data_IF_011620273376
#
_entry.id   IF_011620273376
#
_cell.length_a   1.000
_cell.length_b   1.000
_cell.length_c   1.000
_cell.angle_alpha   90.00
_cell.angle_beta   90.00
_cell.angle_gamma   90.00
#
_symmetry.space_group_name_H-M   'P 1'
#
loop_
_entity.id
_entity.type
_entity.pdbx_description
1 polymer ?
#
# COMPACT_ATOMS: atom_id res chain seq x y z
N UNK A 1 9.72 -28.99 -6.79
CA UNK A 1 9.30 -28.01 -7.49
C UNK A 1 7.97 -27.95 -6.98
N UNK A 2 7.73 -27.44 -5.62
CA UNK A 2 6.57 -27.16 -5.25
C UNK A 2 5.64 -26.10 -5.53
N UNK A 3 4.33 -26.44 -6.03
CA UNK A 3 3.53 -25.76 -6.53
C UNK A 3 2.90 -25.29 -5.38
N UNK A 4 2.64 -23.53 -4.89
CA UNK A 4 1.73 -23.25 -3.94
C UNK A 4 0.48 -23.52 -4.47
N UNK A 5 -0.53 -23.67 -3.09
CA UNK A 5 -1.74 -23.55 -3.88
C UNK A 5 -2.68 -22.04 -3.81
N UNK A 6 -2.41 -21.63 -4.69
CA UNK A 6 -3.44 -20.50 -4.82
C UNK A 6 -4.81 -21.32 -4.48
N UNK A 7 -5.40 -20.57 -3.98
CA UNK A 7 -6.64 -21.00 -3.14
C UNK A 7 -7.66 -21.63 -4.37
N UNK A 8 -8.05 -22.77 -4.17
CA UNK A 8 -9.17 -23.71 -4.91
C UNK A 8 -10.09 -23.17 -5.42
N UNK A 9 -10.24 -21.65 -6.80
CA UNK A 9 -10.69 -21.29 -7.39
C UNK A 9 -12.04 -22.09 -7.59
N UNK A 10 -13.11 -21.97 -7.22
CA UNK A 10 -14.44 -22.24 -7.96
C UNK A 10 -14.60 -22.98 -9.53
N UNK A 11 -14.46 -23.59 -10.46
CA UNK A 11 -14.64 -23.35 -11.89
C UNK A 11 -15.16 -22.67 -12.59
N UNK A 12 -15.42 -21.64 -12.55
CA UNK A 12 -15.98 -20.25 -12.97
C UNK A 12 -16.67 -20.43 -14.72
N UNK A 13 -17.46 -21.01 -14.94
CA UNK A 13 -18.04 -20.95 -15.94
C UNK A 13 -18.26 -20.39 -16.99
N UNK A 14 -17.40 -19.81 -18.44
CA UNK A 14 -17.60 -18.88 -19.47
C UNK A 14 -18.76 -18.55 -19.79
N UNK A 15 -19.60 -17.15 -19.81
CA UNK A 15 -20.83 -16.03 -20.05
C UNK A 15 -20.77 -16.64 -21.36
N UNK A 16 -19.82 -16.79 -22.52
CA UNK A 16 -19.59 -16.66 -23.81
C UNK A 16 -19.91 -18.65 -24.18
N UNK A 17 -19.15 -19.28 -23.70
CA UNK A 17 -18.90 -20.99 -24.50
C UNK A 17 -19.73 -21.81 -23.39
N UNK A 18 -19.89 -21.02 -22.54
CA UNK A 18 -20.10 -22.02 -21.34
C UNK A 18 -19.34 -23.11 -20.68
N UNK A 19 -18.05 -23.04 -20.85
CA UNK A 19 -16.89 -24.22 -20.71
C UNK A 19 -16.27 -23.27 -19.28
N UNK A 20 -15.97 -24.60 -18.81
CA UNK A 20 -14.85 -24.38 -17.81
C UNK A 20 -13.27 -23.95 -17.97
N UNK A 21 -13.57 -22.47 -17.36
CA UNK A 21 -12.49 -21.56 -17.99
C UNK A 21 -11.48 -21.23 -16.66
N UNK A 22 -10.01 -21.66 -16.78
CA UNK A 22 -8.70 -21.50 -15.60
C UNK A 22 -8.05 -19.89 -15.76
N UNK A 23 -8.35 -19.24 -16.57
CA UNK A 23 -7.73 -17.64 -16.94
C UNK A 23 -8.41 -16.51 -16.36
N UNK A 24 -7.61 -15.86 -15.79
CA UNK A 24 -8.36 -14.84 -15.20
C UNK A 24 -8.92 -13.41 -16.12
N UNK A 25 -8.33 -12.99 -16.98
CA UNK A 25 -8.92 -12.03 -17.70
C UNK A 25 -9.93 -12.28 -19.01
N UNK A 26 -9.20 -13.62 -19.37
CA UNK A 26 -9.63 -14.27 -20.74
C UNK A 26 -9.71 -15.72 -20.66
N UNK A 27 -10.86 -15.83 -21.01
CA UNK A 27 -11.36 -17.29 -21.43
C UNK A 27 -10.41 -18.49 -22.02
N UNK A 28 -10.05 -18.84 -20.97
CA UNK A 28 -8.87 -20.57 -22.39
C UNK A 28 -9.52 -21.01 -23.41
N UNK A 29 -10.81 -21.13 -23.46
CA UNK A 29 -11.52 -21.89 -24.49
C UNK A 29 -11.82 -20.99 -25.34
N UNK A 30 -11.94 -19.67 -25.45
CA UNK A 30 -13.24 -18.82 -26.58
C UNK A 30 -12.31 -17.50 -26.82
N UNK A 31 -11.27 -17.48 -25.58
CA UNK A 31 -10.82 -15.84 -25.67
C UNK A 31 -11.50 -14.78 -25.57
N UNK A 32 -12.57 -14.90 -25.25
CA UNK A 32 -13.88 -14.04 -24.96
C UNK A 32 -13.14 -12.74 -23.19
N UNK A 33 -13.27 -11.64 -23.18
CA UNK A 33 -13.11 -10.73 -22.51
C UNK A 33 -13.91 -11.28 -20.95
N UNK A 34 -13.52 -11.68 -19.69
CA UNK A 34 -14.14 -12.23 -18.41
C UNK A 34 -14.93 -11.19 -18.03
N UNK A 35 -16.17 -11.71 -17.12
CA UNK A 35 -16.57 -10.69 -16.01
C UNK A 35 -15.63 -11.64 -14.39
N UNK A 36 -14.81 -11.11 -13.86
CA UNK A 36 -14.23 -11.54 -12.95
C UNK A 36 -15.37 -11.12 -11.86
N UNK A 37 -14.89 -12.36 -10.50
CA UNK A 37 -15.79 -11.96 -9.30
C UNK A 37 -15.76 -10.97 -8.53
N UNK A 38 -16.97 -10.06 -8.18
CA UNK A 38 -16.90 -8.83 -7.10
C UNK A 38 -16.28 -9.24 -6.23
N UNK A 39 -15.32 -8.48 -5.91
CA UNK A 39 -13.82 -8.56 -4.50
C UNK A 39 -12.81 -9.05 -5.43
N UNK A 40 -12.66 -8.89 -6.82
CA UNK A 40 -11.43 -9.90 -7.09
C UNK A 40 -10.42 -8.51 -7.21
N UNK A 41 -9.11 -8.83 -6.08
CA UNK A 41 -8.35 -8.39 -5.16
C UNK A 41 -7.12 -7.67 -6.31
N UNK A 42 -6.20 -6.83 -6.28
CA UNK A 42 -4.86 -6.36 -7.23
C UNK A 42 -3.88 -7.59 -7.41
N UNK A 43 -3.69 -8.10 -6.54
CA UNK A 43 -2.56 -9.51 -6.61
C UNK A 43 -3.32 -10.47 -8.07
N UNK A 44 -4.71 -10.73 -7.56
CA UNK A 44 -5.29 -11.61 -8.52
C UNK A 44 -5.53 -11.02 -9.80
N UNK A 45 -5.82 -9.56 -9.39
CA UNK A 45 -5.68 -8.91 -10.90
C UNK A 45 -4.69 -9.16 -12.20
N UNK A 46 -3.44 -9.12 -10.92
CA UNK A 46 -2.10 -9.22 -11.80
C UNK A 46 -1.49 -10.55 -11.92
N UNK A 47 -2.66 -11.43 -11.70
CA UNK A 47 -2.23 -12.72 -11.48
C UNK A 47 -1.15 -13.15 -10.57
N UNK A 48 -0.78 -12.59 -9.71
CA UNK A 48 0.14 -12.22 -8.92
C UNK A 48 0.00 -13.09 -7.23
N UNK A 49 0.69 -13.87 -6.74
CA UNK A 49 0.47 -14.20 -5.18
C UNK A 49 0.80 -12.49 -4.43
N UNK A 50 -0.14 -12.79 -3.29
CA UNK A 50 0.26 -11.68 -2.21
C UNK A 50 1.26 -11.30 -1.70
N UNK A 51 1.91 -11.46 -2.11
CA UNK A 51 3.90 -10.94 -1.67
C UNK A 51 3.72 -9.58 -1.63
N UNK A 52 4.65 -8.61 -0.92
CA UNK A 52 4.93 -7.78 -0.06
C UNK A 52 6.11 -7.15 -0.53
N UNK A 53 7.21 -8.16 -0.91
CA UNK A 53 8.19 -7.97 -1.61
C UNK A 53 8.70 -8.65 -2.96
N UNK A 54 8.37 -7.61 -3.86
CA UNK A 54 8.44 -7.94 -5.71
C UNK A 54 9.23 -6.99 -6.38
N UNK A 55 9.49 -7.80 -6.99
CA UNK A 55 10.61 -6.99 -8.26
C UNK A 55 9.60 -6.25 -8.52
N UNK A 56 10.31 -5.26 -8.90
CA UNK A 56 9.31 -3.99 -9.13
C UNK A 56 9.28 -3.89 -10.92
N UNK A 57 10.41 -4.66 -11.86
CA UNK A 57 10.03 -4.97 -13.26
C UNK A 57 9.11 -5.86 -13.67
N UNK A 58 9.39 -7.09 -12.62
CA UNK A 58 8.39 -8.40 -13.16
C UNK A 58 6.47 -7.35 -12.78
N UNK A 59 6.45 -6.73 -11.84
CA UNK A 59 4.99 -6.07 -12.18
C UNK A 59 5.05 -4.90 -13.23
N UNK A 60 6.06 -4.44 -13.65
CA UNK A 60 5.95 -3.46 -14.66
C UNK A 60 5.53 -4.26 -16.17
N UNK A 61 6.86 -5.22 -16.21
CA UNK A 61 6.12 -6.10 -17.40
C UNK A 61 4.64 -6.47 -17.57
N UNK A 62 4.28 -7.15 -16.08
CA UNK A 62 2.75 -7.48 -16.37
C UNK A 62 2.00 -6.73 -16.43
N UNK A 63 2.06 -5.12 -15.84
CA UNK A 63 1.07 -4.27 -16.25
C UNK A 63 1.41 -3.98 -17.75
N UNK A 64 2.48 -3.61 -18.22
CA UNK A 64 2.16 -3.20 -19.73
C UNK A 64 1.59 -4.16 -20.91
N UNK A 65 1.96 -5.43 -20.35
CA UNK A 65 1.45 -6.71 -21.18
C UNK A 65 -0.03 -6.50 -20.67
N UNK A 66 -0.64 -6.88 -19.38
CA UNK A 66 -2.33 -6.51 -19.11
C UNK A 66 -2.86 -5.25 -19.86
N UNK A 67 -2.29 -3.86 -20.02
CA UNK A 67 -2.51 -3.16 -20.31
C UNK A 67 -2.97 -2.95 -21.36
N UNK A 68 -1.99 -3.27 -22.75
CA UNK A 68 -1.92 -3.50 -23.61
C UNK A 68 -3.14 -4.50 -24.02
N UNK A 69 -3.55 -6.15 -23.30
CA UNK A 69 -4.29 -7.13 -23.93
C UNK A 69 -5.91 -6.12 -23.28
N UNK A 70 -6.21 -5.26 -22.46
CA UNK A 70 -7.33 -5.08 -21.94
C UNK A 70 -7.52 -3.21 -22.27
N UNK A 71 -7.04 -3.08 -23.52
CA UNK A 71 -6.88 -1.27 -23.10
C UNK A 71 -8.16 -1.46 -24.34
N UNK A 72 -9.36 -0.25 -24.09
CA UNK A 72 -10.25 -0.39 -24.89
C UNK A 72 -10.50 -0.13 -26.27
N UNK A 73 -9.30 0.43 -26.78
CA UNK A 73 -9.24 0.22 -28.33
C UNK A 73 -9.56 -1.00 -28.79
N UNK A 74 -9.09 -1.65 -28.64
CA UNK A 74 -8.84 -3.57 -29.01
C UNK A 74 -10.35 -3.96 -28.97
N UNK A 75 -11.18 -3.31 -28.21
CA UNK A 75 -12.70 -3.58 -28.22
C UNK A 75 -13.62 -3.26 -29.02
N UNK A 76 -12.98 -2.02 -29.34
CA UNK A 76 -14.12 -1.00 -30.32
C UNK A 76 -15.19 -1.72 -31.50
N UNK A 77 -14.71 -3.04 -31.62
CA UNK A 77 -15.64 -4.18 -32.58
C UNK A 77 -16.61 -5.14 -31.85
N UNK A 78 -15.78 -4.98 -30.31
CA UNK A 78 -16.65 -6.06 -29.46
C UNK A 78 -18.01 -5.58 -29.18
N UNK A 79 -18.71 -6.61 -28.48
CA UNK A 79 -19.87 -6.42 -27.82
C UNK A 79 -19.94 -5.41 -26.79
N UNK A 80 -21.10 -5.12 -26.70
CA UNK A 80 -21.25 -3.77 -25.30
C UNK A 80 -20.87 -3.95 -24.14
N UNK A 81 -21.41 -5.55 -24.08
CA UNK A 81 -20.45 -6.03 -22.51
C UNK A 81 -19.55 -5.56 -22.41
N UNK A 82 -18.59 -6.67 -23.69
CA UNK A 82 -16.89 -6.22 -23.41
C UNK A 82 -16.44 -5.52 -23.45
N UNK A 83 -16.92 -4.07 -24.37
CA UNK A 83 -16.43 -2.86 -24.16
C UNK A 83 -16.74 -2.19 -22.66
N UNK A 84 -17.72 -1.93 -22.23
CA UNK A 84 -18.01 -2.29 -20.72
C UNK A 84 -16.85 -2.62 -19.84
N UNK A 85 -16.55 -3.97 -19.52
CA UNK A 85 -15.66 -4.90 -19.04
C UNK A 85 -14.31 -4.59 -19.48
N UNK A 86 -13.85 -4.27 -20.91
CA UNK A 86 -12.66 -3.32 -21.07
C UNK A 86 -12.18 -2.66 -20.17
N UNK A 87 -13.66 -1.20 -20.62
CA UNK A 87 -13.07 0.31 -19.62
C UNK A 87 -13.04 0.17 -18.52
N UNK A 88 -13.72 -0.53 -17.72
CA UNK A 88 -14.02 -1.03 -16.07
C UNK A 88 -11.82 -1.27 -16.31
N UNK A 89 -11.66 -2.72 -16.11
CA UNK A 89 -10.44 -3.47 -16.35
C UNK A 89 -9.49 -2.50 -16.53
N UNK A 90 -9.41 -1.82 -17.50
CA UNK A 90 -8.37 -0.42 -17.21
C UNK A 90 -7.90 0.11 -16.45
N UNK A 91 -9.23 0.80 -16.27
CA UNK A 91 -8.91 1.94 -15.03
C UNK A 91 -8.52 0.89 -13.72
N UNK A 92 -9.13 -0.29 -13.39
CA UNK A 92 -9.01 -1.00 -12.25
C UNK A 92 -7.23 -1.21 -12.29
N UNK A 93 -6.60 -1.86 -13.33
CA UNK A 93 -5.57 -2.21 -13.48
C UNK A 93 -4.78 -0.99 -13.38
N UNK A 94 -4.48 0.49 -13.48
CA UNK A 94 -4.08 1.69 -12.92
C UNK A 94 -3.69 1.81 -12.16
N UNK A 95 -5.12 1.40 -11.06
CA UNK A 95 -5.16 2.02 -9.66
C UNK A 95 -4.17 0.57 -9.23
N UNK A 96 -4.93 -0.74 -9.43
CA UNK A 96 -3.88 -1.57 -8.91
C UNK A 96 -2.13 -1.70 -9.05
N UNK A 97 -2.32 -0.85 -10.13
CA UNK A 97 -0.79 -0.98 -10.64
C UNK A 97 -0.03 0.32 -9.40
N UNK A 98 -0.55 1.25 -9.50
CA UNK A 98 -0.28 2.57 -8.58
C UNK A 98 -0.26 1.86 -7.02
N UNK A 99 -1.33 1.29 -6.83
CA UNK A 99 -1.27 0.70 -5.07
C UNK A 99 -0.05 -0.11 -5.27
N UNK A 100 0.15 -1.30 -5.66
CA UNK A 100 1.18 -2.02 -5.85
C UNK A 100 2.69 -1.69 -6.03
N UNK A 101 2.52 -0.45 -6.18
CA UNK A 101 3.79 0.30 -6.79
C UNK A 101 4.64 0.57 -5.96
N UNK A 102 3.58 1.47 -4.81
CA UNK A 102 4.21 2.03 -3.67
C UNK A 102 4.23 0.91 -2.68
N UNK A 103 5.44 0.79 -2.33
CA UNK A 103 5.68 -0.29 -0.93
C UNK A 103 4.85 -0.10 0.42
N UNK A 104 4.45 1.09 0.55
CA UNK A 104 3.87 1.40 1.73
C UNK A 104 2.42 1.26 1.55
N UNK A 105 1.78 1.69 0.60
CA UNK A 105 0.31 1.34 0.10
C UNK A 105 0.10 -0.06 -0.55
N UNK A 106 1.08 -0.61 -0.47
CA UNK A 106 0.60 -1.96 -0.91
C UNK A 106 0.84 -2.88 0.30
N UNK A 107 1.19 -2.95 1.67
CA UNK A 107 1.21 -3.12 2.92
C UNK A 107 -0.29 -2.92 3.23
N UNK A 108 -0.44 -1.67 3.24
CA UNK A 108 -2.02 -1.22 3.27
C UNK A 108 -3.01 -2.01 2.75
N UNK A 109 -2.84 -1.88 1.81
CA UNK A 109 -3.81 -2.59 0.69
C UNK A 109 -3.86 -3.68 1.05
N UNK A 110 -2.82 -4.95 1.00
CA UNK A 110 -2.86 -5.86 1.71
C UNK A 110 -3.33 -6.39 3.52
N UNK A 111 -3.45 -5.18 4.29
CA UNK A 111 -4.23 -5.55 5.57
C UNK A 111 -5.36 -4.85 4.89
N UNK A 112 -6.35 -4.29 4.43
CA UNK A 112 -7.17 -4.20 4.15
C UNK A 112 -8.10 -5.07 3.89
N UNK A 113 -8.06 -5.73 2.67
CA UNK A 113 -8.30 -7.22 2.08
C UNK A 113 -8.32 -8.01 3.10
N UNK A 114 -7.27 -8.01 4.13
CA UNK A 114 -7.41 -9.09 5.09
C UNK A 114 -8.51 -8.85 6.52
N UNK A 115 -8.68 -7.54 6.42
CA UNK A 115 -9.44 -6.94 7.40
C UNK A 115 -8.90 -6.60 8.57
N UNK A 116 -7.30 -6.72 8.68
CA UNK A 116 -6.56 -6.51 9.96
C UNK A 116 -5.92 -4.67 9.65
N UNK A 117 -6.07 -4.14 9.04
CA UNK A 117 -5.34 -2.57 8.86
C UNK A 117 -6.64 -1.82 10.07
N UNK A 118 -6.16 -1.20 10.79
CA UNK A 118 -6.64 -0.65 12.44
C UNK A 118 -6.07 0.59 12.07
N UNK A 119 -6.61 1.52 10.96
CA UNK A 119 -6.66 3.16 10.98
C UNK A 119 -7.70 3.58 11.36
N UNK A 120 -6.84 4.70 12.43
CA UNK A 120 -8.41 5.78 12.98
C UNK A 120 -9.42 5.46 13.82
N UNK A 121 -9.09 4.05 14.20
CA UNK A 121 -9.81 3.03 15.27
C UNK A 121 -9.47 4.26 16.22
N UNK A 122 -8.50 4.41 16.71
CA UNK A 122 -8.28 5.18 18.27
C UNK A 122 -7.62 6.37 17.94
N UNK A 123 -7.27 7.60 18.44
CA UNK A 123 -6.75 8.85 17.97
C UNK A 123 -5.23 8.45 18.34
N UNK A 124 -4.98 8.88 17.23
CA UNK A 124 -2.97 7.98 17.09
C UNK A 124 -2.67 8.83 18.10
N UNK A 125 -2.24 8.24 19.56
CA UNK A 125 -1.38 8.17 20.56
C UNK A 125 0.02 7.71 19.83
N UNK A 126 0.52 8.81 20.60
CA UNK A 126 2.19 8.89 20.44
C UNK A 126 2.29 7.62 20.41
N UNK A 127 3.39 6.47 19.86
CA UNK A 127 4.44 5.18 20.12
C UNK A 127 4.69 5.63 22.04
N UNK A 128 4.91 4.69 22.70
CA UNK A 128 5.45 5.18 23.93
C UNK A 128 6.72 5.45 24.06
N UNK A 129 7.43 4.69 22.79
CA UNK A 129 8.79 5.18 22.55
C UNK A 129 9.54 6.66 21.79
N UNK A 130 8.47 7.29 21.76
CA UNK A 130 8.60 8.59 20.99
C UNK A 130 7.68 9.59 21.91
N UNK A 131 7.56 9.13 23.05
CA UNK A 131 6.74 10.19 23.91
C UNK A 131 7.56 11.29 24.51
N UNK A 132 9.00 11.31 24.92
CA UNK A 132 9.58 12.32 25.60
C UNK A 132 9.92 13.31 24.00
N UNK A 133 10.50 12.83 23.28
CA UNK A 133 11.09 13.44 22.06
C UNK A 133 9.53 14.46 21.54
N UNK A 134 8.64 14.20 21.43
CA UNK A 134 7.38 14.36 21.05
C UNK A 134 7.05 15.87 22.00
N UNK A 135 7.07 15.52 23.21
CA UNK A 135 7.34 16.54 24.19
C UNK A 135 8.24 17.75 23.89
N UNK A 136 9.47 17.53 23.74
CA UNK A 136 10.30 18.13 23.67
C UNK A 136 9.89 19.06 22.16
N UNK A 137 9.63 18.26 21.50
CA UNK A 137 9.31 18.95 20.32
C UNK A 137 8.08 20.02 20.28
N UNK A 138 7.46 19.75 21.13
CA UNK A 138 6.23 20.91 20.82
C UNK A 138 6.50 22.17 22.15
N UNK A 139 7.29 21.70 22.94
CA UNK A 139 7.95 22.66 24.12
C UNK A 139 8.62 23.70 22.77
N UNK A 140 9.24 23.00 21.97
CA UNK A 140 10.48 23.71 21.14
C UNK A 140 9.39 24.64 20.16
N UNK A 141 8.55 24.19 19.56
CA UNK A 141 7.13 24.60 18.51
C UNK A 141 6.37 25.98 19.40
N UNK A 142 6.14 25.71 20.72
CA UNK A 142 5.42 26.39 21.27
C UNK A 142 6.49 27.69 21.67
N UNK A 143 7.35 27.68 22.77
CA UNK A 143 8.84 28.75 22.22
C UNK A 143 8.71 29.60 21.06
N UNK A 144 8.80 28.65 19.83
CA UNK A 144 8.80 29.72 18.72
C UNK A 144 7.76 30.46 18.13
N UNK A 145 6.65 30.03 18.69
CA UNK A 145 5.49 30.81 18.52
C UNK A 145 5.25 32.27 19.42
N UNK A 146 5.59 31.63 20.86
CA UNK A 146 5.97 33.05 21.41
C UNK A 146 6.78 33.92 21.03
N UNK A 147 8.37 33.61 20.43
CA UNK A 147 8.95 34.24 20.35
C UNK A 147 8.72 35.06 18.96
N UNK A 148 8.12 34.69 17.83
CA UNK A 148 7.73 35.08 16.66
C UNK A 148 6.51 36.13 16.97
N UNK A 149 5.85 35.86 17.87
CA UNK A 149 4.45 37.04 18.36
C UNK A 149 5.43 37.86 19.12
N UNK A 150 6.33 38.03 20.04
CA UNK A 150 6.69 39.25 20.86
C UNK A 150 8.38 39.65 19.97
N UNK A 151 8.72 39.17 18.72
CA UNK A 151 10.03 39.55 17.79
C UNK A 151 11.33 39.25 18.07
N UNK A 152 11.28 38.22 18.64
CA UNK A 152 13.01 37.83 19.49
C UNK A 152 13.53 36.98 18.12
N UNK A 153 14.55 36.85 18.36
CA UNK A 153 15.47 36.12 17.26
C UNK A 153 15.73 34.65 17.53
N UNK A 154 15.10 34.22 16.41
CA UNK A 154 14.80 32.89 16.42
C UNK A 154 15.44 31.58 15.59
N UNK A 155 16.32 31.96 15.32
CA UNK A 155 17.38 31.35 15.01
C UNK A 155 18.22 30.03 15.65
N UNK A 156 17.97 30.39 17.12
CA UNK A 156 18.85 29.13 17.53
C UNK A 156 17.35 28.40 17.72
N UNK A 157 15.88 28.45 18.17
CA UNK A 157 14.86 27.72 17.61
C UNK A 157 14.50 26.98 16.38
N UNK A 158 15.19 27.86 15.85
CA UNK A 158 14.93 27.27 14.20
C UNK A 158 15.95 26.12 13.94
N UNK A 159 16.94 26.24 14.67
CA UNK A 159 18.28 25.00 14.70
C UNK A 159 18.25 23.80 15.46
N UNK A 160 17.50 24.14 16.20
CA UNK A 160 16.79 23.16 17.21
C UNK A 160 15.41 22.30 16.65
N UNK A 161 14.94 23.03 16.06
CA UNK A 161 13.37 22.42 15.21
C UNK A 161 14.66 21.65 14.21
N UNK A 162 15.04 22.21 13.06
CA UNK A 162 16.03 21.80 11.97
C UNK A 162 16.43 20.31 12.98
N UNK A 163 16.93 20.20 13.84
CA UNK A 163 17.82 19.00 14.71
C UNK A 163 16.92 17.90 14.68
N UNK A 164 15.61 18.42 15.18
CA UNK A 164 14.46 17.89 15.74
C UNK A 164 13.68 17.46 14.50
N UNK A 165 13.42 17.41 13.44
CA UNK A 165 12.97 17.30 11.82
C UNK A 165 14.05 16.30 11.63
N UNK A 166 15.44 16.35 11.35
CA UNK A 166 16.53 15.48 11.16
C UNK A 166 16.11 13.53 11.68
N UNK A 167 15.98 14.08 13.17
CA UNK A 167 16.00 13.29 13.90
C UNK A 167 14.74 12.01 13.66
N UNK A 168 13.53 12.97 13.28
CA UNK A 168 12.11 12.50 13.23
C UNK A 168 12.29 12.07 11.17
N UNK A 169 13.14 12.29 10.86
CA UNK A 169 13.43 11.44 9.64
C UNK A 169 14.30 10.55 9.55
N UNK A 170 15.42 10.71 10.14
CA UNK A 170 15.97 8.80 10.61
C UNK A 170 15.18 7.56 11.31
N UNK A 171 14.53 8.30 12.11
CA UNK A 171 13.38 7.32 12.93
C UNK A 171 12.48 7.03 11.84
N UNK A 172 11.94 7.76 10.94
CA UNK A 172 11.24 7.49 9.98
C UNK A 172 11.98 6.64 8.87
N UNK A 173 13.10 6.26 8.73
CA UNK A 173 14.00 5.57 7.82
C UNK A 173 14.40 4.38 8.15
N UNK A 174 14.55 4.10 9.92
CA UNK A 174 14.50 2.52 10.79
C UNK A 174 13.04 2.47 10.77
N UNK A 175 11.82 2.82 10.97
CA UNK A 175 10.91 2.30 10.81
C UNK A 175 10.62 1.82 9.39
N UNK A 176 10.72 2.31 8.17
CA UNK A 176 10.69 1.91 6.83
C UNK A 176 11.43 0.62 6.49
N UNK A 177 12.69 1.13 6.86
CA UNK A 177 13.51 -0.44 7.20
C UNK A 177 12.81 -1.81 7.77
N UNK A 178 12.24 -1.96 8.83
CA UNK A 178 11.89 -2.98 9.96
C UNK A 178 10.42 -3.11 8.84
N UNK A 179 9.88 -2.43 8.40
CA UNK A 179 8.46 -2.42 7.38
C UNK A 179 8.91 -3.38 5.96
N UNK A 180 10.16 -3.33 5.50
CA UNK A 180 10.51 -3.50 4.65
C UNK A 180 11.21 -5.15 5.28
N UNK A 181 11.58 -5.28 6.24
CA UNK A 181 12.15 -6.56 6.56
C UNK A 181 10.52 -7.43 7.18
N UNK A 182 9.78 -6.60 7.83
CA UNK A 182 8.79 -7.81 8.19
C UNK A 182 7.93 -8.12 6.32
N UNK A 183 7.71 -7.08 5.76
CA UNK A 183 7.17 -7.64 4.37
C UNK A 183 7.95 -9.04 3.49
N UNK A 184 9.35 -9.16 4.36
CA UNK A 184 9.96 -10.39 3.24
C UNK A 184 9.80 -11.59 4.22
N UNK A 185 9.28 -11.34 5.76
CA UNK A 185 9.05 -11.91 7.04
C UNK A 185 7.54 -12.55 6.62
N UNK A 186 6.26 -11.91 5.98
CA UNK A 186 5.05 -11.97 5.22
C UNK A 186 5.28 -13.38 3.94
N UNK A 187 6.27 -12.70 3.15
CA UNK A 187 6.25 -13.59 2.49
C UNK A 187 7.17 -15.13 2.37
N UNK A 188 7.47 -14.66 3.43
CA UNK A 188 8.14 -16.17 3.96
C UNK A 188 6.89 -17.24 4.55
N UNK A 189 6.27 -16.68 4.84
CA UNK A 189 5.24 -17.35 5.98
C UNK A 189 3.61 -17.26 4.93
N UNK A 190 3.43 -16.56 3.88
CA UNK A 190 2.59 -17.10 3.24
C UNK A 190 1.68 -18.26 2.79
N UNK A 191 2.50 -19.10 2.97
CA UNK A 191 1.90 -20.52 3.09
C UNK A 191 2.21 -21.06 4.19
N UNK A 192 2.57 -20.46 5.43
CA UNK A 192 1.99 -20.92 6.98
C UNK A 192 0.81 -21.20 7.18
N UNK A 193 0.66 -21.58 8.68
CA UNK A 193 -0.52 -21.60 9.72
C UNK A 193 -0.73 -19.88 9.73
N UNK A 194 -2.39 -19.59 9.90
CA UNK A 194 -2.95 -18.17 9.79
C UNK A 194 -2.90 -18.13 11.14
N UNK A 195 -2.65 -17.97 12.57
CA UNK A 195 -1.99 -17.81 13.86
C UNK A 195 -0.45 -17.07 13.09
N UNK A 196 0.56 -17.58 12.59
CA UNK A 196 1.57 -16.81 12.29
C UNK A 196 1.26 -15.55 11.19
N UNK A 197 0.22 -15.87 9.81
CA UNK A 197 0.33 -14.61 9.18
C UNK A 197 -0.46 -13.49 9.71
N UNK A 198 -1.41 -13.85 11.17
CA UNK A 198 -1.93 -12.85 11.63
C UNK A 198 -0.83 -11.96 12.82
N UNK A 199 0.08 -12.42 13.21
CA UNK A 199 1.12 -12.35 14.16
C UNK A 199 2.03 -10.73 13.23
N UNK A 200 2.53 -11.92 11.71
CA UNK A 200 3.06 -10.84 10.88
C UNK A 200 2.34 -9.27 10.35
N UNK A 201 1.22 -9.76 10.60
CA UNK A 201 0.41 -8.22 9.77
C UNK A 201 0.03 -7.54 11.06
N UNK A 202 -0.37 -7.90 12.16
CA UNK A 202 -0.42 -7.42 13.35
C UNK A 202 1.17 -5.96 13.61
N UNK A 203 1.94 -7.08 13.54
CA UNK A 203 3.20 -6.19 13.50
C UNK A 203 3.52 -5.35 12.20
N UNK A 204 2.70 -5.59 11.20
CA UNK A 204 2.83 -4.86 9.96
C UNK A 204 2.14 -3.20 10.29
N UNK A 205 0.85 -3.69 10.92
CA UNK A 205 -0.23 -2.81 11.07
C UNK A 205 0.42 -1.52 12.22
N UNK A 206 1.37 -2.08 13.21
CA UNK A 206 1.89 -1.35 14.31
C UNK A 206 2.42 -0.63 13.77
N UNK A 207 4.00 -0.85 12.74
CA UNK A 207 4.98 -0.43 11.72
C UNK A 207 4.10 0.89 10.77
N UNK A 208 3.36 0.34 10.70
CA UNK A 208 2.17 1.59 9.50
C UNK A 208 2.03 2.86 10.59
N UNK A 209 0.97 2.22 11.43
CA UNK A 209 0.91 3.84 12.36
C UNK A 209 1.88 4.80 12.81
N UNK A 210 3.17 3.92 13.64
CA UNK A 210 3.94 4.29 13.77
C UNK A 210 5.13 5.78 12.88
N UNK A 211 5.33 4.67 11.55
CA UNK A 211 5.34 5.62 10.71
C UNK A 211 4.25 6.67 9.93
N UNK A 212 3.12 6.52 10.25
CA UNK A 212 1.97 7.60 9.63
C UNK A 212 2.29 8.50 10.75
N UNK A 213 2.12 8.33 12.17
CA UNK A 213 2.80 9.51 13.31
C UNK A 213 4.09 9.85 13.22
N UNK A 214 5.24 9.25 13.04
CA UNK A 214 6.59 10.29 12.48
C UNK A 214 6.22 11.28 11.17
N UNK A 215 5.95 10.96 10.23
CA UNK A 215 5.51 11.42 9.21
C UNK A 215 4.97 12.30 9.45
N UNK A 216 3.80 12.37 10.11
CA UNK A 216 2.62 13.43 10.07
C UNK A 216 3.55 14.74 11.10
N UNK A 217 4.73 14.18 12.26
CA UNK A 217 5.43 15.03 12.77
C UNK A 217 6.62 16.17 12.28
N UNK A 218 7.42 14.97 11.23
CA UNK A 218 8.29 15.77 10.17
C UNK A 218 7.24 16.81 9.05
N UNK A 219 6.09 16.72 9.02
CA UNK A 219 5.16 17.53 7.86
C UNK A 219 5.02 18.54 8.84
N UNK A 220 4.17 18.58 9.94
CA UNK A 220 4.22 19.57 10.65
C UNK A 220 5.56 20.22 11.02
N UNK A 221 6.54 19.86 11.26
CA UNK A 221 7.69 20.55 11.63
C UNK A 221 8.22 21.26 10.19
N UNK A 222 8.49 20.56 9.57
CA UNK A 222 8.81 21.05 8.10
C UNK A 222 7.81 22.70 8.09
N UNK A 223 6.46 22.33 7.73
CA UNK A 223 5.29 23.40 7.74
C UNK A 223 6.06 24.81 8.94
N UNK A 224 5.91 24.45 9.99
CA UNK A 224 6.18 25.48 11.10
C UNK A 224 8.00 26.11 10.94
N UNK A 225 8.43 25.33 10.60
CA UNK A 225 10.19 26.11 9.56
C UNK A 225 9.76 26.70 8.38
N UNK A 226 9.19 26.70 7.46
CA UNK A 226 8.25 27.50 6.20
C UNK A 226 7.50 28.71 6.30
N UNK A 227 7.14 28.68 7.62
CA UNK A 227 6.10 29.99 8.12
C UNK A 227 7.00 30.71 9.25
N UNK A 228 8.25 30.30 9.20
CA UNK A 228 9.36 31.38 10.16
C UNK A 228 10.38 31.65 9.31
#
# INVERSE_FOLDING_TARGET
MSTVPTSAEAPLVCWNCHERTLGTHFCSNCGKLRQLPQGTDYFALFEMPRKLWMEMSELEQKFLRLSWKLHPDNFVNASEQEREVSLKRSSELNDAYRTLRDPIARVEYLLAIEGERKEGEKKQQAPPELLEEVFELNESLDELREAKASGEDLAALKAQLENAEKNFQEKLGEVDGELQATAREWDAVLTGDSATRKKVMAKLNELLNRRSYIRNLVTNVAKELTEV
#
